data_IF_930089796098
#
_entry.id   IF_930089796098
#
_cell.length_a   1.000
_cell.length_b   1.000
_cell.length_c   1.000
_cell.angle_alpha   90.00
_cell.angle_beta   90.00
_cell.angle_gamma   90.00
#
_symmetry.space_group_name_H-M   'P 1'
#
loop_
_entity.id
_entity.type
_entity.pdbx_description
1 polymer ?
#
# COMPACT_ATOMS: atom_id res chain seq x y z
N UNK A 1 -15.52 -8.93 -5.07
CA UNK A 1 -14.22 -7.68 -5.27
C UNK A 1 -13.46 -7.96 -4.43
N UNK A 2 -12.42 -7.56 -4.53
CA UNK A 2 -10.97 -7.40 -4.33
C UNK A 2 -10.15 -6.22 -3.97
N UNK A 3 -9.03 -6.15 -3.56
CA UNK A 3 -8.09 -4.91 -3.93
C UNK A 3 -7.05 -5.14 -5.01
N UNK A 4 -6.47 -4.29 -5.49
CA UNK A 4 -5.71 -4.65 -6.71
C UNK A 4 -4.45 -5.23 -6.04
N UNK A 5 -3.71 -5.82 -6.91
CA UNK A 5 -2.35 -6.03 -6.67
C UNK A 5 -1.24 -4.92 -6.23
N UNK A 6 -2.19 -3.87 -5.97
CA UNK A 6 -0.93 -2.83 -5.96
C UNK A 6 -0.52 -2.67 -4.21
N UNK A 7 -0.98 -3.06 -3.14
CA UNK A 7 -0.48 -3.06 -2.10
C UNK A 7 0.89 -4.10 -2.26
N UNK A 8 0.49 -5.33 -2.76
CA UNK A 8 1.66 -6.17 -2.77
C UNK A 8 2.72 -5.31 -3.62
N UNK A 9 2.41 -5.41 -4.77
CA UNK A 9 3.28 -4.46 -5.26
C UNK A 9 3.64 -3.11 -4.63
N UNK A 10 3.56 -2.44 -3.95
CA UNK A 10 4.26 -1.21 -3.26
C UNK A 10 5.10 -1.89 -2.08
N UNK A 11 4.71 -3.02 -1.91
CA UNK A 11 5.59 -3.51 -0.61
C UNK A 11 6.78 -3.90 -1.25
N UNK A 12 6.59 -4.74 -2.22
CA UNK A 12 7.54 -5.25 -3.10
C UNK A 12 8.60 -4.27 -3.89
N UNK A 13 8.35 -3.13 -4.00
CA UNK A 13 8.89 -1.98 -4.66
C UNK A 13 9.84 -1.51 -3.70
N UNK A 14 9.19 -1.08 -2.27
CA UNK A 14 10.18 -0.66 -1.23
C UNK A 14 11.23 -1.37 -0.74
N UNK A 15 10.74 -2.65 -0.46
CA UNK A 15 11.47 -3.72 0.04
C UNK A 15 12.96 -3.77 -1.59
N UNK A 16 12.62 -4.06 -2.23
CA UNK A 16 13.88 -3.82 -3.37
C UNK A 16 14.19 -2.54 -3.81
N UNK A 17 14.02 -1.54 -3.38
CA UNK A 17 14.55 -0.16 -3.07
C UNK A 17 15.62 -0.01 -1.75
N UNK A 18 15.53 -0.28 -0.98
CA UNK A 18 15.91 -0.83 -0.16
C UNK A 18 16.88 -1.71 0.14
N UNK A 19 16.97 -2.58 -0.22
CA UNK A 19 18.07 -3.36 -0.91
C UNK A 19 19.07 -3.27 -1.55
N UNK A 20 18.89 -2.64 -2.67
CA UNK A 20 19.56 -1.75 -3.83
C UNK A 20 20.24 -0.69 -2.91
N UNK A 21 19.82 -0.07 -2.13
CA UNK A 21 20.22 1.13 -1.53
C UNK A 21 21.18 0.76 -0.67
N UNK A 22 20.91 -0.28 -0.02
CA UNK A 22 22.11 -1.34 0.69
C UNK A 22 23.02 -1.63 0.42
N UNK A 23 23.34 -1.98 -0.91
CA UNK A 23 24.21 -2.40 -1.90
C UNK A 23 24.46 -1.46 -2.77
N UNK A 24 24.47 0.09 -3.06
CA UNK A 24 24.48 0.54 -4.08
C UNK A 24 24.87 1.92 -3.98
N UNK A 25 25.09 2.11 -2.02
CA UNK A 25 25.57 3.65 -1.97
C UNK A 25 24.45 4.43 -1.67
N UNK A 26 23.37 4.23 -1.71
CA UNK A 26 22.12 5.61 -1.78
C UNK A 26 22.24 6.14 -3.64
N UNK A 27 22.15 5.26 -4.44
CA UNK A 27 22.07 5.59 -5.63
C UNK A 27 20.48 5.44 -6.01
N UNK A 28 19.88 6.42 -6.93
CA UNK A 28 18.27 6.34 -6.94
C UNK A 28 18.10 4.85 -7.96
N UNK A 29 17.04 4.31 -7.88
CA UNK A 29 16.99 2.80 -8.75
C UNK A 29 15.69 3.58 -9.37
N UNK A 30 15.79 3.50 -10.99
CA UNK A 30 15.15 4.14 -11.65
C UNK A 30 13.68 2.86 -11.77
N UNK A 31 13.20 3.57 -12.75
CA UNK A 31 11.27 2.88 -12.45
C UNK A 31 11.52 1.71 -13.86
N UNK A 32 12.40 2.11 -14.60
CA UNK A 32 12.15 1.04 -16.07
C UNK A 32 13.07 -0.49 -15.07
N UNK A 33 14.09 -0.49 -14.48
CA UNK A 33 14.95 -1.10 -13.77
C UNK A 33 14.24 -1.69 -12.20
N UNK A 34 12.68 -1.10 -11.92
CA UNK A 34 12.25 -1.81 -10.60
C UNK A 34 11.15 -2.46 -11.88
N UNK A 35 10.75 -1.87 -13.05
CA UNK A 35 9.73 -2.65 -13.59
C UNK A 35 10.39 -3.99 -13.86
N UNK A 36 11.40 -4.00 -14.66
CA UNK A 36 12.19 -5.28 -14.75
C UNK A 36 12.47 -6.08 -14.23
N UNK A 37 12.75 -5.73 -12.60
CA UNK A 37 13.35 -6.42 -12.00
C UNK A 37 12.03 -7.42 -10.97
N UNK A 38 10.95 -6.79 -11.06
CA UNK A 38 10.18 -7.37 -10.40
C UNK A 38 8.83 -7.37 -11.55
N UNK A 39 9.04 -7.32 -12.70
CA UNK A 39 8.62 -8.25 -13.50
C UNK A 39 6.76 -7.04 -13.11
N UNK A 40 7.03 -6.09 -13.71
CA UNK A 40 5.29 -5.41 -13.38
C UNK A 40 5.39 -4.56 -14.62
N UNK A 41 4.45 -4.39 -15.37
CA UNK A 41 4.32 -3.66 -16.29
C UNK A 41 4.52 -2.26 -16.04
N UNK A 42 5.39 -1.47 -16.55
CA UNK A 42 5.67 0.01 -16.61
C UNK A 42 4.53 0.99 -16.32
N UNK A 43 3.40 0.62 -16.79
CA UNK A 43 2.05 1.96 -16.34
C UNK A 43 2.20 1.93 -15.04
N UNK A 44 2.36 0.48 -14.74
CA UNK A 44 1.72 0.31 -13.33
C UNK A 44 2.62 0.59 -12.48
N UNK A 45 3.93 0.29 -12.53
CA UNK A 45 4.86 0.90 -11.75
C UNK A 45 5.51 2.14 -11.68
N UNK A 46 4.74 2.94 -12.58
CA UNK A 46 5.04 4.41 -12.90
C UNK A 46 3.46 5.28 -11.88
N UNK A 47 2.08 4.04 -11.69
CA UNK A 47 1.21 4.36 -10.90
C UNK A 47 1.28 4.50 -9.60
N UNK A 48 2.31 3.31 -9.35
CA UNK A 48 2.30 2.78 -7.91
C UNK A 48 3.41 3.51 -7.25
N UNK A 49 4.31 3.99 -8.08
CA UNK A 49 5.63 5.01 -7.54
C UNK A 49 4.98 5.91 -7.29
N UNK A 50 4.35 6.66 -8.47
CA UNK A 50 3.33 8.29 -7.91
C UNK A 50 3.01 8.18 -6.66
N UNK A 51 2.11 7.17 -6.34
CA UNK A 51 1.17 6.76 -5.27
C UNK A 51 2.26 6.87 -4.22
N UNK A 52 3.52 6.10 -3.58
CA UNK A 52 3.99 6.01 -3.03
C UNK A 52 5.25 7.56 -2.55
N UNK A 53 5.42 8.17 -3.84
CA UNK A 53 6.25 9.25 -3.83
C UNK A 53 4.87 10.63 -3.25
N UNK A 54 3.57 10.48 -3.51
CA UNK A 54 2.20 11.10 -2.91
C UNK A 54 2.51 11.37 -1.51
N UNK A 55 2.45 9.99 -1.08
CA UNK A 55 2.41 9.59 0.40
C UNK A 55 3.44 9.79 1.51
N UNK A 56 4.93 10.08 0.55
CA UNK A 56 6.06 10.77 1.40
C UNK A 56 7.22 9.35 1.82
N UNK A 57 6.34 8.06 0.96
CA UNK A 57 7.29 6.73 1.29
C UNK A 57 8.77 7.15 0.93
N UNK A 58 8.66 7.38 -0.63
CA UNK A 58 9.80 7.45 -1.18
C UNK A 58 9.83 8.75 -2.06
N UNK A 59 11.02 9.06 -2.48
CA UNK A 59 11.49 10.40 -2.93
C UNK A 59 12.11 10.01 -4.51
N UNK A 60 11.53 11.17 -5.08
CA UNK A 60 12.04 11.10 -6.64
C UNK A 60 13.20 11.76 -7.11
N UNK A 61 13.70 11.29 -7.88
CA UNK A 61 14.93 12.11 -8.35
C UNK A 61 14.74 12.03 -10.16
N UNK A 62 14.52 13.19 -11.00
CA UNK A 62 14.35 13.01 -13.02
C UNK A 62 15.63 13.25 -13.07
N UNK A 63 15.53 12.84 -14.29
CA UNK A 63 16.99 12.65 -15.07
C UNK A 63 17.72 11.56 -15.45
N UNK A 64 18.16 11.31 -16.12
CA UNK A 64 18.87 10.33 -16.69
C UNK A 64 19.79 9.06 -15.63
N UNK A 65 19.89 9.85 -14.28
CA UNK A 65 20.66 9.03 -13.05
C UNK A 65 19.23 9.02 -11.81
N UNK A 66 18.22 9.75 -12.21
CA UNK A 66 16.98 9.52 -11.80
C UNK A 66 16.45 8.15 -11.40
N UNK A 67 15.61 8.63 -10.19
CA UNK A 67 14.48 7.31 -9.65
C UNK A 67 14.00 7.45 -8.74
N UNK A 68 14.05 6.79 -7.88
CA UNK A 68 13.64 7.00 -6.08
C UNK A 68 14.39 6.29 -5.19
N UNK A 69 14.15 6.72 -3.89
CA UNK A 69 15.10 6.09 -2.56
C UNK A 69 14.02 6.22 -2.47
N UNK A 70 14.30 5.58 -0.96
CA UNK A 70 13.43 5.56 0.38
C UNK A 70 13.57 7.01 0.68
N UNK A 71 12.30 7.79 1.52
CA UNK A 71 12.18 8.59 2.12
C UNK A 71 12.33 8.67 4.22
N UNK A 72 12.53 7.21 4.15
CA UNK A 72 11.79 6.86 5.73
C UNK A 72 12.31 5.51 5.78
N UNK A 73 13.02 5.17 6.74
CA UNK A 73 13.46 3.85 7.16
C UNK A 73 12.43 2.91 6.91
N UNK A 74 13.02 1.61 6.10
CA UNK A 74 11.77 0.12 6.67
C UNK A 74 11.18 0.39 8.01
N UNK A 75 11.77 0.68 8.89
CA UNK A 75 11.59 0.37 10.23
C UNK A 75 10.55 1.22 10.81
N UNK A 76 9.92 2.39 10.00
CA UNK A 76 8.74 3.12 10.21
C UNK A 76 7.86 3.18 9.25
N UNK A 77 7.85 2.26 8.11
CA UNK A 77 6.93 2.20 7.47
C UNK A 77 5.99 1.20 7.96
N UNK A 78 4.57 0.98 7.97
CA UNK A 78 3.86 -0.41 8.36
C UNK A 78 3.11 -0.44 7.23
N UNK A 79 2.64 -1.87 7.10
CA UNK A 79 1.59 -2.32 5.78
C UNK A 79 0.75 -1.07 5.68
N UNK A 80 -0.01 -0.83 6.57
CA UNK A 80 -1.10 0.07 6.57
C UNK A 80 -0.49 1.36 5.56
N UNK A 81 0.71 2.15 5.81
CA UNK A 81 1.24 3.06 5.14
C UNK A 81 1.15 2.59 3.82
N UNK A 82 1.47 1.59 3.70
CA UNK A 82 1.57 1.21 2.38
C UNK A 82 0.17 1.04 1.33
N UNK A 83 -0.64 0.09 1.87
CA UNK A 83 -2.28 0.20 2.16
C UNK A 83 -2.65 1.78 1.25
N UNK A 84 -2.39 2.38 2.52
CA UNK A 84 -3.25 4.09 2.28
C UNK A 84 -2.63 4.57 1.19
N UNK A 85 -1.64 4.39 1.18
CA UNK A 85 -0.50 4.94 0.03
C UNK A 85 -1.18 4.72 -1.67
N UNK A 86 -1.20 3.12 -2.20
CA UNK A 86 -1.23 2.99 -3.25
C UNK A 86 -3.26 2.58 -3.37
N UNK A 87 -3.80 2.55 -2.13
CA UNK A 87 -5.54 2.36 -2.00
C UNK A 87 -6.04 3.38 -1.85
N UNK A 88 -6.03 4.84 -1.98
CA UNK A 88 -6.34 6.44 -1.68
C UNK A 88 -7.77 6.38 -1.83
N UNK A 89 -8.67 6.72 -0.56
CA UNK A 89 -9.77 6.65 -1.05
C UNK A 89 -10.88 5.46 -1.24
N UNK A 90 -10.28 4.38 -0.88
CA UNK A 90 -10.59 3.09 -1.51
C UNK A 90 -11.52 2.65 -0.01
N UNK A 91 -12.64 2.18 0.03
CA UNK A 91 -13.09 1.11 1.30
C UNK A 91 -12.74 -0.12 1.02
N UNK A 92 -12.64 -0.91 2.29
CA UNK A 92 -12.79 -1.78 2.17
C UNK A 92 -13.67 -2.88 1.37
N UNK A 93 -15.43 -2.03 1.42
CA UNK A 93 -16.47 -2.63 0.99
C UNK A 93 -17.46 -1.51 0.87
N UNK A 94 -18.01 -1.69 -0.53
CA UNK A 94 -19.31 -0.95 -0.84
C UNK A 94 -20.21 -0.70 -0.42
N UNK A 95 -20.86 -0.42 -0.15
CA UNK A 95 -22.43 -0.43 0.84
C UNK A 95 -23.24 0.28 -0.49
N UNK A 96 -24.69 -0.81 -0.64
CA UNK A 96 -25.17 -0.33 -1.25
C UNK A 96 -26.76 0.47 -0.55
N UNK A 97 -26.55 1.67 -1.50
CA UNK A 97 -27.57 2.29 -0.34
C UNK A 97 -28.92 2.75 -1.37
N UNK A 98 -28.83 2.10 -2.83
CA UNK A 98 -29.89 2.80 -3.02
C UNK A 98 -31.37 1.24 -3.31
N UNK A 99 -31.95 1.81 -2.55
CA UNK A 99 -32.66 0.77 -1.83
C UNK A 99 -34.32 1.54 -1.78
N UNK A 100 -35.11 0.89 -2.73
CA UNK A 100 -36.70 1.32 -2.57
C UNK A 100 -37.57 1.41 -1.55
N UNK A 101 -37.22 0.41 -0.64
CA UNK A 101 -37.94 -0.24 0.07
C UNK A 101 -37.56 0.99 1.63
N UNK A 102 -38.84 1.26 2.39
CA UNK A 102 -38.81 2.26 3.23
C UNK A 102 -39.51 1.98 4.70
N UNK A 103 -38.65 2.07 5.94
CA UNK A 103 -39.99 2.18 6.71
C UNK A 103 -38.40 2.36 8.25
N UNK A 104 -38.75 2.06 8.97
CA UNK A 104 -37.74 2.19 9.96
C UNK A 104 -36.81 1.14 10.10
N UNK A 105 -37.67 0.13 10.01
CA UNK A 105 -37.06 -1.20 10.43
C UNK A 105 -35.82 -1.37 9.16
N UNK A 106 -35.82 -0.94 7.82
CA UNK A 106 -35.08 -0.90 7.01
C UNK A 106 -34.03 -0.49 6.85
N UNK A 107 -34.18 1.36 8.28
CA UNK A 107 -33.23 2.37 7.84
C UNK A 107 -32.30 1.90 8.99
N UNK A 108 -33.20 0.87 10.32
CA UNK A 108 -32.38 0.18 11.49
C UNK A 108 -31.13 -1.18 10.69
N UNK A 109 -31.89 -1.58 9.63
CA UNK A 109 -30.32 -2.51 8.95
C UNK A 109 -29.51 -2.06 8.58
N UNK A 110 -30.13 -1.07 7.35
CA UNK A 110 -28.83 -0.32 6.83
C UNK A 110 -27.65 0.44 7.38
N UNK A 111 -28.25 0.96 8.98
CA UNK A 111 -27.21 1.41 10.05
C UNK A 111 -26.26 0.39 10.68
N UNK A 112 -26.99 -0.39 10.36
CA UNK A 112 -25.99 -1.99 11.55
C UNK A 112 -24.90 -2.36 10.04
N UNK A 113 -25.61 -2.75 8.92
CA UNK A 113 -24.68 -3.12 8.03
C UNK A 113 -23.40 -1.84 7.75
N UNK A 114 -23.70 -0.87 7.94
CA UNK A 114 -23.02 -0.23 7.51
C UNK A 114 -21.89 -0.06 9.15
N UNK A 115 -22.67 0.14 9.97
CA UNK A 115 -21.58 -0.05 11.45
C UNK A 115 -20.72 -1.18 11.53
N UNK A 116 -20.97 -2.41 10.82
CA UNK A 116 -20.57 -3.78 10.84
C UNK A 116 -19.30 -4.08 10.39
N UNK A 117 -19.48 -3.25 8.73
CA UNK A 117 -19.01 -3.23 7.53
C UNK A 117 -17.36 -2.32 7.73
N UNK A 118 -17.62 -1.04 8.78
CA UNK A 118 -16.83 -0.08 8.99
C UNK A 118 -15.88 -0.82 9.57
N UNK A 119 -16.58 -1.56 11.25
CA UNK A 119 -15.64 -2.29 12.10
C UNK A 119 -14.71 -3.29 11.72
N UNK A 120 -15.17 -4.13 10.68
CA UNK A 120 -14.45 -4.82 9.30
C UNK A 120 -13.20 -4.48 9.01
N UNK A 121 -13.59 -2.86 8.44
CA UNK A 121 -12.40 -2.31 7.80
C UNK A 121 -11.34 -1.67 9.04
N UNK A 122 -11.96 -1.37 9.88
CA UNK A 122 -11.01 -0.84 10.64
C UNK A 122 -10.43 -1.85 11.40
N UNK A 123 -10.56 -3.07 12.00
CA UNK A 123 -10.25 -4.47 12.29
C UNK A 123 -9.05 -4.50 11.44
N UNK A 124 -9.09 -4.48 10.15
CA UNK A 124 -8.44 -4.58 9.04
C UNK A 124 -7.07 -3.81 9.18
N UNK A 125 -6.90 -2.55 8.83
CA UNK A 125 -6.52 -1.71 9.43
C UNK A 125 -5.60 -1.95 10.46
N UNK A 126 -6.17 -2.07 11.44
CA UNK A 126 -5.51 -2.39 13.21
C UNK A 126 -4.05 -3.18 12.77
N UNK A 127 -4.95 -4.39 12.08
CA UNK A 127 -3.96 -5.59 11.96
C UNK A 127 -2.61 -5.03 10.82
N UNK A 128 -2.71 -4.45 9.91
CA UNK A 128 -1.84 -3.72 9.18
C UNK A 128 -0.83 -2.70 9.98
N UNK A 129 -1.51 -1.95 10.76
CA UNK A 129 -0.46 -1.28 11.52
C UNK A 129 0.60 -1.45 11.95
N UNK A 130 0.37 -2.60 12.77
CA UNK A 130 1.14 -3.03 13.73
C UNK A 130 2.62 -3.94 13.16
N UNK A 131 2.55 -3.94 11.61
CA UNK A 131 3.47 -4.78 10.66
C UNK A 131 4.19 -3.89 10.42
N UNK A 132 5.59 -4.18 10.85
CA UNK A 132 6.14 -2.75 9.89
C UNK A 132 6.97 -3.90 8.67
N UNK A 133 7.89 -3.29 8.00
CA UNK A 133 8.19 -3.43 6.43
C UNK A 133 9.21 -4.22 7.09
N UNK A 134 10.51 -4.14 8.28
CA UNK A 134 11.50 -4.13 8.34
C UNK A 134 11.23 -5.87 8.97
N UNK A 135 9.99 -6.32 9.30
CA UNK A 135 9.72 -7.70 9.79
C UNK A 135 9.13 -8.63 9.03
N UNK A 136 9.25 -7.53 7.61
CA UNK A 136 9.15 -9.32 6.50
C UNK A 136 10.13 -9.87 6.47
N UNK A 137 11.53 -8.87 6.59
CA UNK A 137 12.81 -9.54 6.48
C UNK A 137 13.22 -10.14 7.56
N UNK A 138 12.96 -10.29 8.52
CA UNK A 138 13.34 -10.76 9.82
C UNK A 138 12.45 -11.87 10.19
N UNK A 139 12.00 -12.59 9.69
CA UNK A 139 11.22 -13.66 9.94
C UNK A 139 12.07 -14.23 11.54
N UNK A 140 11.94 -14.69 11.99
CA UNK A 140 12.04 -15.27 13.44
C UNK A 140 12.42 -16.47 13.07
N UNK A 141 13.92 -16.91 13.09
CA UNK A 141 14.01 -18.21 12.86
C UNK A 141 13.51 -18.59 14.33
N UNK A 142 12.46 -19.16 13.91
CA UNK A 142 11.63 -20.27 14.96
C UNK A 142 12.61 -21.44 15.14
N UNK A 143 13.46 -21.29 16.00
CA UNK A 143 14.30 -21.87 16.41
C UNK A 143 13.76 -23.43 16.81
#
# INVERSE_FOLDING_TARGET
>A
MAYSTALSQGISILLYVHAYTEKNCLNYLSTKVISEQLNIPVPTTVKVIRNLNNAKLTVAKEGAKGGILLAQPLSEITMLDVFLAVEPGKDLFKIHTDVTLQGQDVDDVKEKVIHHLEGAEIAMQNYLKDIRLTDLFHEEKKG
#
